data_IF_916991414788
#
_entry.id   IF_916991414788
#
_cell.length_a   1.000
_cell.length_b   1.000
_cell.length_c   1.000
_cell.angle_alpha   90.00
_cell.angle_beta   90.00
_cell.angle_gamma   90.00
#
_symmetry.space_group_name_H-M   'P 1'
#
loop_
_entity.id
_entity.type
_entity.pdbx_description
1 polymer ?
#
# COMPACT_ATOMS: atom_id res chain seq x y z
N UNK A 1 2.65 -14.67 -15.22
CA UNK A 1 2.26 -13.84 -13.90
C UNK A 1 0.85 -14.51 -13.53
N UNK A 2 0.75 -15.59 -12.88
CA UNK A 2 -0.62 -16.41 -12.52
C UNK A 2 -1.63 -15.05 -12.08
N UNK A 3 -0.89 -14.59 -11.13
CA UNK A 3 -1.83 -13.13 -10.15
C UNK A 3 -2.65 -12.67 -11.57
N UNK A 4 -2.12 -12.19 -12.60
CA UNK A 4 -3.07 -11.37 -13.74
C UNK A 4 -4.03 -12.22 -14.72
N UNK A 5 -3.63 -13.28 -14.24
CA UNK A 5 -4.53 -14.11 -15.30
C UNK A 5 -6.63 -14.45 -14.65
N UNK A 6 -6.20 -14.02 -12.88
CA UNK A 6 -7.73 -13.77 -12.71
C UNK A 6 -8.37 -12.50 -12.62
N UNK A 7 -9.43 -12.76 -12.78
CA UNK A 7 -10.63 -11.37 -12.62
C UNK A 7 -9.38 -10.23 -12.45
N UNK A 8 -10.33 -9.20 -12.04
CA UNK A 8 -9.85 -7.86 -11.98
C UNK A 8 -10.47 -7.66 -10.48
N UNK A 9 -11.85 -7.85 -10.54
CA UNK A 9 -11.79 -8.07 -8.70
C UNK A 9 -11.43 -8.73 -8.01
N UNK A 10 -10.83 -10.02 -8.15
CA UNK A 10 -10.20 -11.15 -7.78
C UNK A 10 -8.86 -10.57 -6.86
N UNK A 11 -8.47 -9.76 -7.95
CA UNK A 11 -6.50 -9.27 -8.04
C UNK A 11 -7.14 -7.89 -6.78
N UNK A 12 -8.00 -7.45 -7.00
CA UNK A 12 -8.26 -5.78 -5.73
C UNK A 12 -8.44 -6.51 -4.98
N UNK A 13 -9.23 -7.93 -4.18
CA UNK A 13 -9.33 -8.22 -2.96
C UNK A 13 -7.88 -8.87 -2.46
N UNK A 14 -7.26 -9.25 -3.48
CA UNK A 14 -6.37 -10.05 -3.25
C UNK A 14 -5.21 -8.72 -2.47
N UNK A 15 -5.00 -8.09 -3.46
CA UNK A 15 -4.30 -6.80 -3.22
C UNK A 15 -4.79 -6.06 -1.71
N UNK A 16 -6.08 -5.83 -1.50
CA UNK A 16 -6.84 -5.44 -0.02
C UNK A 16 -6.16 -6.35 0.94
N UNK A 17 -6.39 -7.43 0.69
CA UNK A 17 -5.60 -8.97 1.98
C UNK A 17 -4.39 -8.20 2.55
N UNK A 18 -3.96 -8.09 1.22
CA UNK A 18 -1.95 -7.94 1.37
C UNK A 18 -1.77 -6.46 1.95
N UNK A 19 -2.37 -5.51 1.27
CA UNK A 19 -1.91 -3.72 1.71
C UNK A 19 -2.80 -3.03 2.57
N UNK A 20 -3.98 -3.57 3.01
CA UNK A 20 -4.76 -2.80 3.88
C UNK A 20 -4.65 -3.50 5.31
N UNK A 21 -4.25 -2.50 5.96
CA UNK A 21 -4.24 -2.21 7.81
C UNK A 21 -5.51 -1.96 8.32
N UNK A 22 -6.11 -2.51 9.48
CA UNK A 22 -7.24 -2.17 10.26
C UNK A 22 -6.99 -0.42 10.97
N UNK A 23 -5.41 -0.47 11.47
CA UNK A 23 -4.86 0.00 12.36
C UNK A 23 -4.03 0.99 11.28
N UNK A 24 -3.65 2.47 12.16
CA UNK A 24 -2.90 3.60 11.10
C UNK A 24 -1.83 3.14 11.00
N UNK A 25 -1.30 3.28 9.63
CA UNK A 25 0.46 2.31 10.01
C UNK A 25 1.28 4.02 9.88
N UNK A 26 2.21 3.91 10.95
CA UNK A 26 2.88 4.83 11.30
C UNK A 26 4.14 4.77 10.77
N UNK A 27 4.39 6.17 9.58
CA UNK A 27 5.56 5.99 8.81
C UNK A 27 6.52 7.21 9.57
N UNK A 28 7.38 5.92 10.83
CA UNK A 28 8.50 6.69 11.03
C UNK A 28 9.99 5.76 9.95
N UNK A 29 10.76 6.60 10.34
CA UNK A 29 12.38 6.81 9.83
C UNK A 29 12.94 5.51 9.21
N UNK A 30 12.63 4.90 9.92
CA UNK A 30 12.74 2.49 9.17
C UNK A 30 11.41 2.19 9.24
N UNK A 31 10.54 2.54 8.84
CA UNK A 31 8.98 2.18 8.10
C UNK A 31 8.64 2.57 6.94
N UNK A 32 9.24 3.68 6.48
CA UNK A 32 8.86 4.29 5.21
C UNK A 32 9.51 3.14 3.79
N UNK A 33 9.50 1.92 4.10
CA UNK A 33 9.20 0.87 3.01
C UNK A 33 7.98 0.22 1.98
N UNK A 34 8.11 0.30 1.32
CA UNK A 34 7.34 0.13 0.26
C UNK A 34 6.79 -1.19 0.26
N UNK A 35 5.80 -1.70 0.21
CA UNK A 35 5.42 -3.41 0.46
C UNK A 35 6.25 -4.03 -1.04
N UNK A 36 6.43 -4.74 -0.98
CA UNK A 36 7.63 -5.66 -2.05
C UNK A 36 6.31 -5.88 -3.08
N UNK A 37 4.82 -6.25 -3.28
CA UNK A 37 4.34 -6.18 -4.36
C UNK A 37 4.08 -5.14 -5.30
N UNK A 38 4.03 -3.82 -4.57
CA UNK A 38 4.40 -2.85 -5.18
C UNK A 38 6.08 -2.66 -6.38
N UNK A 39 6.48 -3.63 -6.31
CA UNK A 39 8.15 -3.26 -6.67
C UNK A 39 7.94 -4.68 -7.84
N UNK A 40 6.68 -5.42 -8.34
CA UNK A 40 7.11 -6.52 -9.22
C UNK A 40 7.15 -6.47 -10.30
N UNK A 41 5.75 -5.72 -11.14
CA UNK A 41 5.43 -5.21 -12.49
C UNK A 41 4.85 -4.18 -12.80
N UNK A 42 4.54 -3.50 -13.94
CA UNK A 42 3.82 -2.06 -14.38
C UNK A 42 2.48 -2.44 -13.73
N UNK A 43 1.63 -3.41 -14.34
CA UNK A 43 0.68 -3.78 -13.77
C UNK A 43 0.10 -3.87 -12.51
N UNK A 44 0.72 -4.77 -11.57
CA UNK A 44 0.65 -4.78 -10.28
C UNK A 44 0.83 -3.26 -10.05
N UNK A 45 1.59 -2.91 -9.85
CA UNK A 45 2.08 -1.43 -9.06
C UNK A 45 0.86 -0.67 -9.38
N UNK A 46 0.39 -0.36 -10.73
CA UNK A 46 -0.61 0.33 -10.77
C UNK A 46 -2.32 0.04 -9.91
N UNK A 47 -2.36 -1.10 -9.95
CA UNK A 47 -3.46 -1.89 -9.56
C UNK A 47 -3.10 -1.60 -8.32
N UNK A 48 -2.47 -1.97 -7.40
CA UNK A 48 -2.32 -1.85 -5.92
C UNK A 48 -1.87 -1.48 -5.17
N UNK A 49 -1.19 0.04 -5.64
CA UNK A 49 -1.07 1.06 -5.38
C UNK A 49 -2.28 1.79 -4.70
N UNK A 50 -2.97 2.06 -5.79
CA UNK A 50 -4.80 2.96 -5.24
C UNK A 50 -4.97 1.93 -3.84
N UNK A 51 -4.65 1.16 -3.67
CA UNK A 51 -5.77 0.16 -2.85
C UNK A 51 -4.52 0.46 -1.28
N UNK A 52 -3.28 0.51 -1.88
CA UNK A 52 -2.64 0.89 -0.20
C UNK A 52 -2.60 2.57 -0.07
N UNK A 53 -2.65 3.78 -0.96
CA UNK A 53 -2.58 4.60 -0.61
C UNK A 53 -3.89 5.40 0.09
N UNK A 54 -4.96 4.47 -0.61
CA UNK A 54 -6.23 5.42 -0.79
C UNK A 54 -6.93 4.73 0.03
N UNK A 55 -6.83 3.56 0.81
CA UNK A 55 -7.91 2.70 1.83
C UNK A 55 -7.18 2.65 2.99
N UNK A 56 -5.75 2.81 2.98
CA UNK A 56 -5.11 3.24 4.37
C UNK A 56 -4.91 4.47 4.83
N UNK A 57 -4.81 4.44 6.47
CA UNK A 57 -4.79 5.72 7.00
C UNK A 57 -3.22 5.66 7.42
N UNK A 58 -2.38 6.87 7.36
CA UNK A 58 -1.27 6.76 7.85
C UNK A 58 -0.83 8.11 8.91
N UNK A 59 -0.25 7.67 10.05
CA UNK A 59 0.26 8.54 10.77
C UNK A 59 1.37 9.80 10.11
N UNK A 60 0.92 10.69 10.06
CA UNK A 60 2.37 11.75 9.49
C UNK A 60 2.68 12.37 10.70
N UNK A 61 4.15 12.16 11.27
CA UNK A 61 4.46 12.76 12.22
C UNK A 61 4.77 14.23 12.00
N UNK A 62 4.01 15.32 12.60
CA UNK A 62 4.36 16.96 12.13
C UNK A 62 5.40 17.17 13.44
N UNK A 63 6.89 17.86 12.82
CA UNK A 63 7.67 18.61 13.70
C UNK A 63 7.20 19.96 13.97
N UNK A 64 7.05 20.66 15.17
CA UNK A 64 6.95 21.80 15.19
C UNK A 64 8.55 22.57 15.51
N UNK A 65 8.53 23.51 14.35
CA UNK A 65 9.72 24.42 14.45
C UNK A 65 9.70 25.62 15.02
N UNK A 66 8.31 26.20 15.21
CA UNK A 66 8.49 26.91 16.33
C UNK A 66 8.76 27.37 18.15
N UNK A 67 9.94 27.61 17.76
CA UNK A 67 11.12 27.23 19.20
C UNK A 67 11.70 28.96 19.31
#
# INVERSE_FOLDING_TARGET
>A
CALLELPAELRANIYRFALCEETKIANGQDSFQQPAILWTCRQVRQEASTNRYVENRFLLPTHNFDL
#
